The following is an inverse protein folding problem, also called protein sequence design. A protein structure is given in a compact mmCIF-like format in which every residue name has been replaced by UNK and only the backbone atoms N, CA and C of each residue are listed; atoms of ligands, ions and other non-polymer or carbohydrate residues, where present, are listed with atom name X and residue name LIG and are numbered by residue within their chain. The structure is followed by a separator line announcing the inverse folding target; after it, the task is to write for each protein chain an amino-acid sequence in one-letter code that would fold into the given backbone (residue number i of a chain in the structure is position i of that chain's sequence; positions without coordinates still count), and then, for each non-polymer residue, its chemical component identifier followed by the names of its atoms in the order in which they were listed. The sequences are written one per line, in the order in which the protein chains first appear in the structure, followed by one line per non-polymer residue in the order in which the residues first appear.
data_IF_982941791936
#
_entry.id   IF_982941791936
#
_cell.length_a   1.000
_cell.length_b   1.000
_cell.length_c   1.000
_cell.angle_alpha   90.00
_cell.angle_beta   90.00
_cell.angle_gamma   90.00
#
_symmetry.space_group_name_H-M   'P 1'
#
loop_
_entity.id
_entity.type
_entity.pdbx_description
1 polymer ?
#
# COMPACT_ATOMS: atom_id res chain seq x y z
N UNK A 1 -10.15 -5.24 -18.58
CA UNK A 1 -11.48 -4.03 -17.50
C UNK A 1 -10.74 -3.68 -16.79
N UNK A 2 -9.39 -3.54 -15.66
CA UNK A 2 -8.76 -2.81 -15.08
C UNK A 2 -8.16 -1.59 -15.99
N UNK A 3 -7.57 -1.49 -16.74
CA UNK A 3 -7.16 -0.43 -17.52
C UNK A 3 -8.02 0.26 -17.97
N UNK A 4 -9.69 0.05 -18.40
CA UNK A 4 -10.49 0.66 -18.72
C UNK A 4 -10.66 1.79 -17.60
N UNK A 5 -10.84 0.96 -16.14
CA UNK A 5 -11.31 2.15 -14.95
C UNK A 5 -10.29 2.96 -15.42
N UNK A 6 -9.12 2.74 -15.08
CA UNK A 6 -7.34 3.59 -14.81
C UNK A 6 -7.90 4.94 -16.30
N UNK A 7 -8.29 4.32 -17.51
CA UNK A 7 -8.49 5.10 -19.05
C UNK A 7 -10.14 6.22 -18.50
N UNK A 8 -10.83 5.41 -17.84
CA UNK A 8 -12.28 6.49 -17.65
C UNK A 8 -12.03 7.38 -16.46
N UNK A 9 -11.33 6.93 -15.78
CA UNK A 9 -10.71 8.23 -14.62
C UNK A 9 -9.82 9.07 -15.01
N UNK A 10 -9.68 9.34 -16.04
CA UNK A 10 -8.68 10.56 -16.49
C UNK A 10 -8.82 10.98 -17.64
N UNK A 11 -9.86 10.68 -18.50
CA UNK A 11 -10.67 11.85 -19.35
C UNK A 11 -11.65 12.84 -18.86
N UNK A 12 -11.73 12.74 -17.87
CA UNK A 12 -12.61 13.74 -16.86
C UNK A 12 -12.47 14.83 -17.36
N UNK A 13 -11.38 15.21 -17.45
CA UNK A 13 -10.56 16.71 -17.43
C UNK A 13 -11.35 17.69 -18.79
N UNK A 14 -12.13 17.17 -19.73
CA UNK A 14 -12.19 18.11 -20.58
C UNK A 14 -13.89 17.86 -21.26
N UNK A 15 -14.47 18.73 -20.66
CA UNK A 15 -15.76 19.72 -21.01
C UNK A 15 -17.30 18.74 -20.19
N UNK A 16 -17.43 19.59 -19.48
CA UNK A 16 -19.28 20.04 -19.28
C UNK A 16 -20.02 21.05 -18.86
N UNK A 17 -21.09 21.37 -19.63
CA UNK A 17 -21.47 22.62 -19.08
C UNK A 17 -22.30 22.05 -18.44
N UNK A 18 -23.03 23.52 -17.40
CA UNK A 18 -23.72 23.10 -16.37
C UNK A 18 -25.13 22.45 -16.21
N UNK A 19 -26.11 21.85 -15.74
CA UNK A 19 -27.27 21.87 -15.41
C UNK A 19 -27.94 20.94 -14.43
N UNK A 20 -27.98 20.71 -13.11
CA UNK A 20 -28.72 20.06 -12.77
C UNK A 20 -27.76 18.57 -11.82
N UNK A 21 -27.63 18.28 -10.10
CA UNK A 21 -26.99 17.89 -9.55
C UNK A 21 -27.42 16.05 -10.08
N UNK A 22 -25.91 15.63 -10.86
CA UNK A 22 -26.36 14.46 -11.45
C UNK A 22 -26.19 13.27 -9.68
N UNK A 23 -27.01 12.35 -10.02
CA UNK A 23 -26.48 11.18 -9.45
C UNK A 23 -25.22 10.62 -9.47
N UNK A 24 -24.47 9.84 -8.39
CA UNK A 24 -23.03 8.97 -8.64
C UNK A 24 -23.07 8.25 -10.17
N UNK A 25 -24.48 7.29 -10.45
CA UNK A 25 -24.62 7.41 -11.35
C UNK A 25 -24.85 8.27 -12.82
N UNK A 26 -25.64 9.37 -12.54
CA UNK A 26 -25.67 10.07 -13.81
C UNK A 26 -23.97 10.44 -13.90
N UNK A 27 -23.33 10.73 -12.82
CA UNK A 27 -21.93 11.23 -13.30
C UNK A 27 -20.93 10.11 -13.85
N UNK A 28 -21.17 9.09 -13.38
CA UNK A 28 -20.71 7.86 -14.15
C UNK A 28 -20.97 7.69 -15.50
N UNK A 29 -22.16 7.67 -15.94
CA UNK A 29 -23.12 7.80 -17.47
C UNK A 29 -22.26 9.06 -17.85
N UNK A 30 -22.17 10.44 -17.60
CA UNK A 30 -21.46 11.14 -18.17
C UNK A 30 -19.92 11.13 -18.40
N UNK A 31 -19.80 10.32 -17.46
CA UNK A 31 -18.34 10.16 -17.45
C UNK A 31 -17.53 8.93 -18.58
N UNK A 32 -18.58 8.49 -18.69
CA UNK A 32 -18.58 6.93 -19.93
C UNK A 32 -18.59 7.65 -21.26
N UNK A 33 -19.93 8.62 -21.17
CA UNK A 33 -20.03 9.42 -22.19
C UNK A 33 -18.91 10.45 -22.80
N UNK A 34 -18.19 11.31 -22.11
CA UNK A 34 -17.55 11.75 -22.65
C UNK A 34 -16.10 11.24 -22.80
N UNK A 35 -15.66 10.02 -22.49
CA UNK A 35 -14.53 9.09 -22.98
C UNK A 35 -15.11 8.45 -24.61
N UNK A 36 -16.40 7.79 -24.51
CA UNK A 36 -16.47 7.87 -25.87
C UNK A 36 -16.89 8.80 -26.88
N UNK A 37 -16.95 10.26 -26.60
CA UNK A 37 -17.01 11.29 -27.10
C UNK A 37 -15.34 12.41 -27.65
N UNK A 38 -14.75 11.96 -26.77
CA UNK A 38 -12.89 12.12 -26.46
C UNK A 38 -12.50 10.93 -27.39
N UNK A 39 -12.58 9.74 -27.51
CA UNK A 39 -12.48 8.79 -28.76
C UNK A 39 -12.56 8.34 -29.83
N UNK A 40 -13.48 9.62 -29.73
CA UNK A 40 -13.97 9.84 -31.49
C UNK A 40 -13.65 12.05 -32.25
N UNK A 41 -12.51 12.32 -30.99
CA UNK A 41 -11.99 13.18 -31.05
C UNK A 41 -10.54 13.32 -30.70
N UNK A 42 -9.67 13.39 -31.93
CA UNK A 42 -7.99 13.48 -31.86
C UNK A 42 -7.25 14.67 -31.15
N UNK A 43 -8.32 15.34 -30.73
CA UNK A 43 -7.55 16.81 -30.02
C UNK A 43 -8.14 16.05 -28.45
N UNK A 44 -9.23 16.45 -28.54
CA UNK A 44 -9.60 15.68 -27.04
C UNK A 44 -8.47 14.32 -26.39
N UNK A 45 -8.36 13.23 -27.22
CA UNK A 45 -7.62 12.18 -27.22
C UNK A 45 -6.19 12.87 -27.01
N UNK A 46 -5.55 13.57 -27.62
CA UNK A 46 -3.88 14.41 -27.72
C UNK A 46 -4.08 14.87 -26.40
N UNK A 47 -4.87 15.46 -25.78
CA UNK A 47 -4.99 16.25 -24.52
C UNK A 47 -5.01 15.24 -23.53
N UNK A 48 -5.53 14.10 -23.47
CA UNK A 48 -6.08 13.22 -22.08
C UNK A 48 -4.12 12.24 -22.21
N UNK A 49 -3.80 12.13 -23.27
CA UNK A 49 -3.02 11.15 -23.29
C UNK A 49 -1.98 12.17 -22.24
N UNK A 50 -1.53 13.48 -22.67
CA UNK A 50 -0.95 14.75 -22.01
C UNK A 50 -0.58 14.11 -20.52
N UNK A 51 -2.38 14.34 -20.10
CA UNK A 51 -2.80 14.53 -18.45
C UNK A 51 -2.41 13.12 -18.07
N UNK A 52 -2.23 11.82 -18.43
CA UNK A 52 -2.25 10.81 -18.24
C UNK A 52 -0.48 10.48 -18.07
N UNK A 53 0.22 11.37 -19.21
CA UNK A 53 1.40 11.37 -19.47
C UNK A 53 2.46 11.67 -17.81
N UNK A 54 1.83 12.40 -17.12
CA UNK A 54 2.21 13.32 -15.88
C UNK A 54 2.43 12.20 -14.90
N UNK A 55 1.43 10.95 -14.77
CA UNK A 55 1.16 10.02 -14.16
C UNK A 55 2.07 8.81 -14.14
N UNK A 56 2.68 8.71 -14.96
CA UNK A 56 3.62 7.59 -15.83
C UNK A 56 4.79 8.21 -15.20
N UNK A 57 5.54 9.16 -14.86
CA UNK A 57 6.62 9.57 -14.34
C UNK A 57 6.80 9.26 -12.91
N UNK A 58 5.71 9.05 -12.42
CA UNK A 58 5.54 8.26 -10.64
C UNK A 58 6.08 6.93 -10.72
N UNK A 59 6.08 6.17 -11.76
CA UNK A 59 6.12 4.76 -11.58
C UNK A 59 7.25 4.27 -11.88
N UNK A 60 7.80 2.76 -11.70
CA UNK A 60 8.37 2.06 -11.58
C UNK A 60 8.27 1.09 -13.40
N UNK A 61 7.63 2.01 -13.82
CA UNK A 61 7.47 1.24 -15.36
C UNK A 61 7.08 2.29 -16.21
N UNK A 62 7.71 3.55 -16.14
CA UNK A 62 7.30 4.75 -16.92
C UNK A 62 6.87 4.07 -18.45
N UNK A 63 8.53 3.37 -19.07
CA UNK A 63 8.51 3.36 -20.63
C UNK A 63 7.20 2.80 -20.81
N UNK A 64 6.88 1.62 -20.34
CA UNK A 64 5.67 0.77 -20.36
C UNK A 64 4.54 1.14 -20.33
N UNK A 65 4.04 2.36 -19.22
CA UNK A 65 2.76 3.31 -18.86
C UNK A 65 2.87 4.38 -20.33
N UNK A 66 4.15 4.61 -20.85
CA UNK A 66 3.93 5.66 -22.08
C UNK A 66 3.66 4.81 -22.83
N UNK A 67 3.72 3.58 -23.50
CA UNK A 67 3.61 2.90 -24.58
C UNK A 67 2.21 2.53 -24.39
N UNK A 68 1.71 2.33 -23.30
CA UNK A 68 0.00 2.40 -23.27
C UNK A 68 -0.65 3.50 -23.47
N UNK A 69 -0.18 4.89 -22.77
CA UNK A 69 -0.45 5.85 -23.53
C UNK A 69 -0.72 5.82 -25.07
N UNK A 70 0.41 5.56 -25.90
CA UNK A 70 0.50 5.93 -27.13
C UNK A 70 -0.62 5.07 -27.80
N UNK A 71 -0.78 4.24 -27.24
CA UNK A 71 -2.07 2.79 -28.01
C UNK A 71 -3.08 2.91 -27.39
N UNK A 72 -3.36 4.54 -26.75
CA UNK A 72 -4.99 4.80 -25.73
C UNK A 72 -5.74 4.52 -26.74
N UNK A 73 -5.43 5.28 -28.18
CA UNK A 73 -6.26 5.27 -29.49
C UNK A 73 -6.83 3.83 -29.53
N UNK A 74 -6.25 3.63 -29.92
CA UNK A 74 -6.56 2.13 -30.14
C UNK A 74 -7.22 1.08 -29.13
N UNK A 75 -7.05 1.67 -28.09
CA UNK A 75 -7.51 0.75 -26.72
C UNK A 75 -8.83 1.55 -26.90
N UNK A 76 -9.08 2.77 -27.11
CA UNK A 76 -10.22 3.64 -27.10
C UNK A 76 -11.46 2.98 -28.19
N UNK A 77 -10.73 2.88 -29.25
CA UNK A 77 -11.46 2.19 -30.42
C UNK A 77 -12.34 1.17 -29.93
N UNK A 78 -11.10 -0.26 -29.46
CA UNK A 78 -11.96 -1.53 -29.53
C UNK A 78 -12.76 -1.42 -28.28
N UNK A 79 -12.36 -0.49 -27.09
CA UNK A 79 -13.49 -0.44 -26.16
C UNK A 79 -14.90 -0.13 -26.61
N UNK A 80 -14.93 1.39 -27.43
CA UNK A 80 -16.07 2.13 -27.99
C UNK A 80 -17.50 1.06 -27.81
N UNK A 81 -17.11 0.28 -28.73
CA UNK A 81 -18.56 -1.35 -29.06
C UNK A 81 -18.91 -1.32 -27.69
N UNK A 82 -18.16 -1.95 -26.34
CA UNK A 82 -18.52 -2.47 -25.06
C UNK A 82 -18.88 -1.25 -24.15
N UNK A 83 -18.79 -0.13 -24.79
CA UNK A 83 -18.77 1.11 -23.76
C UNK A 83 -20.11 1.58 -24.29
N UNK A 84 -21.04 1.47 -25.56
CA UNK A 84 -22.15 2.26 -25.59
C UNK A 84 -23.47 2.24 -24.75
N UNK A 85 -23.10 1.09 -23.65
CA UNK A 85 -24.69 0.87 -22.83
C UNK A 85 -23.83 1.78 -21.40
N UNK A 86 -23.74 3.03 -21.45
CA UNK A 86 -23.26 4.05 -20.09
C UNK A 86 -24.03 3.07 -19.09
N UNK A 87 -25.09 2.66 -18.89
CA UNK A 87 -26.02 2.38 -18.07
C UNK A 87 -25.43 0.94 -17.15
N UNK A 88 -25.35 -0.43 -18.68
CA UNK A 88 -24.56 -1.36 -18.23
C UNK A 88 -23.25 -1.55 -17.41
N UNK A 89 -22.53 -0.14 -17.89
CA UNK A 89 -21.01 0.02 -17.69
C UNK A 89 -21.28 0.07 -16.36
N UNK A 90 -21.51 1.32 -15.78
CA UNK A 90 -22.14 2.01 -14.39
C UNK A 90 -22.83 1.21 -13.48
N UNK A 91 -23.56 0.28 -13.96
CA UNK A 91 -23.98 -0.95 -13.16
C UNK A 91 -23.19 -1.80 -12.67
N UNK A 92 -22.27 -2.35 -14.25
CA UNK A 92 -20.85 -3.42 -13.40
C UNK A 92 -19.97 -2.38 -12.64
N UNK A 93 -19.75 -1.26 -13.29
CA UNK A 93 -18.78 -0.63 -11.47
C UNK A 93 -19.47 -0.64 -10.55
N UNK A 94 -20.38 -0.98 -10.29
CA UNK A 94 -21.32 -0.58 -8.93
C UNK A 94 -21.62 0.46 -8.61
N UNK A 95 -21.33 1.68 -9.84
CA UNK A 95 -22.33 3.18 -9.96
C UNK A 95 -23.68 3.54 -9.98
N UNK A 96 -24.36 2.21 -10.81
CA UNK A 96 -25.46 2.47 -11.04
C UNK A 96 -26.66 0.94 -10.19
N UNK A 97 -27.09 1.38 -9.48
CA UNK A 97 -27.74 0.29 -9.30
C UNK A 97 -28.55 0.97 -7.18
N UNK A 98 -29.22 -0.50 -7.02
CA UNK A 98 -29.52 0.05 -5.23
C UNK A 98 -28.58 0.18 -4.56
N UNK A 99 -27.38 -0.67 -4.92
CA UNK A 99 -26.29 -0.85 -4.06
C UNK A 99 -25.73 0.78 -3.75
N UNK A 100 -25.57 1.44 -2.67
CA UNK A 100 -25.03 2.26 -2.34
C UNK A 100 -23.40 2.65 -2.73
N UNK A 101 -22.98 3.41 -3.07
CA UNK A 101 -21.93 3.56 -3.63
C UNK A 101 -20.75 3.55 -2.63
N UNK A 102 -19.76 2.30 -2.24
CA UNK A 102 -18.62 2.40 -0.91
C UNK A 102 -18.45 3.81 -0.89
N UNK A 103 -17.71 4.35 0.37
CA UNK A 103 -17.31 5.61 0.92
C UNK A 103 -16.12 5.94 -0.17
N UNK A 104 -15.11 4.85 -0.02
CA UNK A 104 -14.10 4.88 -0.89
C UNK A 104 -14.26 5.33 -2.40
N UNK A 105 -15.41 4.53 -2.68
CA UNK A 105 -15.72 4.67 -4.31
C UNK A 105 -15.61 6.20 -4.74
N UNK A 106 -16.77 6.42 -3.81
CA UNK A 106 -16.97 8.57 -3.77
C UNK A 106 -15.50 9.49 -3.74
N UNK A 107 -14.96 9.04 -2.72
CA UNK A 107 -13.41 9.95 -2.35
C UNK A 107 -13.10 9.70 -3.92
N UNK A 108 -12.66 8.27 -4.49
CA UNK A 108 -11.78 8.53 -5.54
C UNK A 108 -12.56 9.03 -6.60
N UNK A 109 -13.94 9.07 -6.59
CA UNK A 109 -14.36 10.08 -7.75
C UNK A 109 -14.63 11.69 -7.65
N UNK A 110 -14.66 12.14 -5.79
CA UNK A 110 -14.14 13.47 -6.02
C UNK A 110 -12.49 14.45 -6.39
N UNK A 111 -12.07 13.22 -6.31
CA UNK A 111 -10.92 13.34 -6.92
C UNK A 111 -10.90 13.72 -8.32
N UNK A 112 -11.79 13.04 -9.09
CA UNK A 112 -11.74 13.58 -10.19
C UNK A 112 -12.84 14.75 -10.71
N UNK A 113 -14.19 14.91 -9.87
CA UNK A 113 -14.62 16.18 -9.97
C UNK A 113 -13.62 17.48 -9.83
N UNK A 114 -12.54 17.29 -8.82
CA UNK A 114 -11.52 18.49 -8.69
C UNK A 114 -11.02 18.61 -10.18
N UNK A 115 -10.55 17.84 -10.86
CA UNK A 115 -9.74 18.04 -11.87
C UNK A 115 -11.08 18.88 -12.60
N UNK A 116 -11.54 19.16 -12.50
CA UNK A 116 -13.02 19.53 -13.65
C UNK A 116 -13.51 20.85 -13.12
N UNK A 117 -13.45 20.96 -11.69
CA UNK A 117 -13.45 22.14 -10.97
C UNK A 117 -12.77 23.48 -11.05
N UNK A 118 -11.36 22.88 -11.36
CA UNK A 118 -9.97 23.59 -11.52
C UNK A 118 -10.32 24.20 -12.61
N UNK A 119 -10.75 23.34 -14.04
CA UNK A 119 -11.08 24.07 -15.34
C UNK A 119 -11.97 25.30 -15.38
N UNK A 120 -12.86 25.48 -14.32
CA UNK A 120 -14.01 26.34 -14.70
C UNK A 120 -13.93 27.21 -13.53
N UNK A 121 -13.22 27.43 -12.50
CA UNK A 121 -13.04 28.15 -11.35
C UNK A 121 -14.36 28.10 -10.96
N UNK A 122 -15.11 27.32 -10.27
CA UNK A 122 -16.33 27.46 -10.00
C UNK A 122 -16.06 27.11 -8.54
N UNK A 123 -16.49 28.54 -7.42
CA UNK A 123 -16.35 28.44 -6.05
C UNK A 123 -17.46 27.25 -5.45
N UNK A 124 -18.68 27.12 -6.48
CA UNK A 124 -19.74 26.47 -5.60
C UNK A 124 -19.63 25.16 -5.69
N UNK A 125 -18.83 24.42 -6.80
CA UNK A 125 -18.72 23.23 -7.05
C UNK A 125 -17.28 22.66 -6.50
N UNK A 126 -16.47 23.66 -5.76
CA UNK A 126 -15.00 24.11 -4.90
C UNK A 126 -16.52 23.46 -3.12
N UNK A 127 -17.12 23.97 -2.76
CA UNK A 127 -17.65 23.62 -1.64
C UNK A 127 -18.20 22.45 -1.32
N UNK A 128 -18.93 22.04 -2.54
CA UNK A 128 -19.35 20.60 -2.75
C UNK A 128 -18.85 19.71 -2.36
N UNK A 129 -17.52 19.71 -3.74
CA UNK A 129 -16.87 18.35 -2.94
C UNK A 129 -15.96 18.37 -2.01
N UNK A 130 -16.06 19.83 -1.31
CA UNK A 130 -15.13 19.46 0.21
C UNK A 130 -16.31 18.91 1.10
N UNK A 131 -17.52 19.17 1.10
CA UNK A 131 -18.52 18.42 1.91
C UNK A 131 -18.97 17.25 1.66
N UNK A 132 -19.00 16.70 0.51
CA UNK A 132 -19.32 15.47 0.55
C UNK A 132 -18.05 14.36 0.46
N UNK A 133 -16.36 15.00 0.46
CA UNK A 133 -15.27 14.22 0.78
C UNK A 133 -15.08 14.52 2.63
N UNK A 134 -15.86 14.86 3.13
CA UNK A 134 -16.09 15.28 4.61
C UNK A 134 -17.03 13.83 5.08
N UNK A 135 -17.99 13.96 4.43
CA UNK A 135 -18.89 12.86 4.61
C UNK A 135 -18.41 11.54 4.51
N UNK A 136 -17.98 11.17 3.57
CA UNK A 136 -17.59 10.10 3.02
C UNK A 136 -16.21 9.54 4.05
N UNK A 137 -15.64 10.66 4.05
CA UNK A 137 -14.09 10.26 5.80
C UNK A 137 -14.75 9.92 6.63
N UNK A 138 -15.91 10.41 7.59
CA UNK A 138 -17.01 10.13 8.24
C UNK A 138 -17.40 8.71 8.30
N UNK A 139 -17.88 8.57 6.75
CA UNK A 139 -18.75 6.99 6.63
C UNK A 139 -17.55 5.86 6.55
N UNK A 140 -16.35 6.10 6.21
CA UNK A 140 -15.13 5.30 6.48
C UNK A 140 -14.28 5.34 8.06
N UNK A 141 -14.43 6.61 8.59
CA UNK A 141 -13.84 6.61 9.99
C UNK A 141 -14.66 5.44 10.86
N UNK A 142 -15.88 5.59 10.29
CA UNK A 142 -17.47 4.39 10.83
C UNK A 142 -16.81 2.98 10.66
N UNK A 143 -16.41 2.56 9.73
CA UNK A 143 -15.89 1.20 9.25
C UNK A 143 -14.71 0.74 9.76
N UNK A 144 -13.59 1.86 10.11
CA UNK A 144 -12.17 1.60 10.94
C UNK A 144 -12.43 1.43 12.64
N UNK A 145 -13.87 1.89 12.76
CA UNK A 145 -14.26 2.27 14.38
C UNK A 145 -15.15 0.83 14.44
N UNK A 146 -15.28 -0.59 13.23
CA UNK A 146 -16.30 -1.65 13.67
C UNK A 146 -15.29 -2.61 14.26
N UNK A 147 -15.79 -3.28 15.34
CA UNK A 147 -15.11 -3.90 16.13
C UNK A 147 -14.64 -5.44 15.31
N UNK A 148 -16.18 -5.65 14.23
CA UNK A 148 -16.31 -6.88 13.68
C UNK A 148 -15.15 -6.47 12.48
N UNK A 149 -15.20 -5.46 11.75
CA UNK A 149 -14.35 -5.17 10.54
C UNK A 149 -12.49 -5.24 11.19
N UNK A 150 -12.63 -4.90 12.68
CA UNK A 150 -11.15 -5.39 13.30
C UNK A 150 -10.67 -6.69 13.56
N UNK A 151 -11.58 -6.98 13.92
CA UNK A 151 -11.58 -8.59 14.51
C UNK A 151 -11.24 -9.36 12.51
N UNK A 152 -11.64 -8.98 11.72
CA UNK A 152 -11.90 -9.61 10.75
C UNK A 152 -10.40 -9.26 9.89
N UNK A 153 -9.99 -8.47 9.88
CA UNK A 153 -8.72 -7.76 9.35
C UNK A 153 -7.82 -8.23 10.21
N UNK A 154 -7.60 -8.22 11.20
CA UNK A 154 -6.70 -9.37 12.45
C UNK A 154 -6.17 -10.72 11.82
N UNK A 155 -7.85 -11.41 12.09
CA UNK A 155 -7.61 -12.67 11.81
C UNK A 155 -7.04 -13.57 10.23
N UNK A 156 -7.61 -12.52 9.30
CA UNK A 156 -6.98 -12.67 8.38
C UNK A 156 -5.19 -11.92 8.14
N UNK A 157 -4.98 -11.49 8.90
CA UNK A 157 -3.67 -10.84 8.60
C UNK A 157 -3.01 -12.04 9.44
N UNK A 158 -3.19 -12.44 10.30
CA UNK A 158 -2.62 -13.69 11.33
C UNK A 158 -2.71 -15.38 10.45
N UNK A 159 -3.81 -15.46 9.76
CA UNK A 159 -4.15 -16.48 8.42
C UNK A 159 -3.00 -16.53 7.91
N UNK A 160 -2.75 -15.16 7.17
CA UNK A 160 -1.99 -15.11 5.34
C UNK A 160 -0.75 -14.50 5.96
N UNK A 161 -0.54 -14.02 7.47
CA UNK A 161 1.04 -13.83 7.81
C UNK A 161 1.62 -14.49 9.11
N UNK A 162 1.04 -14.56 10.00
CA UNK A 162 1.64 -15.35 11.01
C UNK A 162 1.63 -17.08 10.75
N UNK A 163 0.73 -17.67 9.58
CA UNK A 163 0.46 -19.38 9.38
C UNK A 163 2.30 -19.76 8.69
N UNK A 164 2.41 -18.76 7.70
CA UNK A 164 3.91 -18.56 7.24
C UNK A 164 5.06 -18.74 8.15
N UNK A 165 4.64 -17.93 9.58
CA UNK A 165 6.29 -17.81 9.84
C UNK A 165 6.67 -18.82 11.10
N UNK A 166 6.47 -20.27 10.99
CA UNK A 166 6.84 -21.31 11.05
C UNK A 166 7.22 -21.16 12.81
N UNK A 167 8.66 -21.32 13.85
CA UNK A 167 8.66 -21.24 14.92
C UNK A 167 7.96 -19.67 15.51
N UNK A 168 8.15 -18.63 14.50
CA UNK A 168 7.77 -17.14 15.10
C UNK A 168 6.09 -17.14 15.03
N UNK A 169 5.65 -18.30 15.00
CA UNK A 169 3.68 -17.93 14.52
C UNK A 169 3.15 -17.49 15.82
N UNK A 170 3.95 -18.03 17.08
CA UNK A 170 3.38 -17.18 18.70
C UNK A 170 3.28 -15.89 18.62
N UNK A 171 4.92 -15.22 18.88
CA UNK A 171 5.17 -13.72 18.18
C UNK A 171 4.79 -13.29 17.46
N UNK A 172 4.54 -13.49 16.18
CA UNK A 172 3.45 -12.56 15.39
C UNK A 172 2.16 -13.06 15.43
N UNK A 173 1.33 -13.56 16.35
CA UNK A 173 0.21 -14.19 16.34
C UNK A 173 -0.08 -12.63 17.52
N UNK A 174 0.72 -12.72 18.45
CA UNK A 174 0.72 -11.86 19.64
C UNK A 174 1.03 -10.09 18.82
N UNK A 175 2.01 -10.42 17.78
CA UNK A 175 2.52 -8.89 17.27
C UNK A 175 1.29 -8.33 16.76
N UNK A 176 0.32 -9.11 15.87
CA UNK A 176 -1.26 -9.01 15.21
C UNK A 176 -1.60 -8.44 15.77
N UNK A 177 -2.17 -8.68 16.61
CA UNK A 177 -3.34 -8.94 18.21
C UNK A 177 -3.17 -7.39 18.42
N UNK A 178 -1.69 -7.08 19.01
CA UNK A 178 -1.58 -5.52 19.49
C UNK A 178 -1.36 -4.62 18.57
N UNK A 179 -1.01 -4.63 17.03
CA UNK A 179 -0.72 -4.03 16.23
C UNK A 179 -2.52 -3.23 15.29
N UNK A 180 -2.87 -4.35 14.68
CA UNK A 180 -3.63 -4.15 14.24
C UNK A 180 -4.99 -3.11 14.81
N UNK A 181 -5.41 -3.31 15.91
CA UNK A 181 -6.26 -2.16 17.01
C UNK A 181 -5.43 -0.97 16.96
N UNK A 182 -4.64 -0.64 17.58
CA UNK A 182 -3.79 0.19 16.97
C UNK A 182 -3.68 1.15 15.57
N UNK A 183 -3.43 0.38 14.52
CA UNK A 183 -3.39 0.97 13.29
C UNK A 183 -4.84 1.32 12.47
N UNK A 184 -5.94 0.31 13.90
CA UNK A 184 -7.16 0.15 12.88
C UNK A 184 -7.92 1.92 13.83
N UNK A 185 -7.43 2.07 14.87
CA UNK A 185 -7.79 3.45 15.85
C UNK A 185 -6.84 4.57 15.04
N UNK A 186 -5.67 4.48 14.72
CA UNK A 186 -5.30 5.79 14.12
C UNK A 186 -6.24 6.17 12.57
N UNK A 187 -6.16 5.03 12.02
CA UNK A 187 -7.04 5.58 11.13
C UNK A 187 -8.19 6.21 11.00
N UNK A 188 -8.95 5.62 11.95
CA UNK A 188 -10.26 6.22 12.21
C UNK A 188 -10.26 7.71 12.95
N UNK A 189 -8.98 7.94 13.65
CA UNK A 189 -8.90 9.59 13.63
C UNK A 189 -8.20 10.25 12.91
N UNK A 190 -7.25 9.96 11.51
CA UNK A 190 -6.77 9.78 10.67
C UNK A 190 -8.47 10.95 9.70
N UNK A 191 -9.62 9.95 9.52
CA UNK A 191 -10.64 10.16 8.49
C UNK A 191 -11.32 10.74 9.61
N UNK A 192 -11.50 10.89 11.33
CA UNK A 192 -12.36 11.76 11.87
C UNK A 192 -11.94 13.20 11.81
N UNK A 193 -10.80 13.49 12.05
CA UNK A 193 -10.32 14.67 10.81
C UNK A 193 -10.77 15.13 9.89
N UNK A 194 -11.93 15.26 9.59
CA UNK A 194 -12.11 15.49 8.17
C UNK A 194 -11.86 16.65 7.57
N UNK A 195 -11.77 17.64 8.30
CA UNK A 195 -10.97 19.15 7.13
C UNK A 195 -9.89 18.84 6.81
N UNK A 196 -8.58 18.27 8.00
CA UNK A 196 -7.29 18.37 7.89
C UNK A 196 -6.94 16.64 6.51
N UNK A 197 -7.99 15.55 6.58
CA UNK A 197 -7.79 14.72 5.93
C UNK A 197 -8.45 15.38 4.68
N UNK A 198 -9.39 15.79 4.05
CA UNK A 198 -9.97 16.47 3.05
C UNK A 198 -9.19 17.67 2.68
N UNK A 199 -8.44 18.56 3.46
CA UNK A 199 -7.53 19.40 2.94
C UNK A 199 -6.14 18.59 2.48
N UNK A 200 -6.02 17.99 2.98
CA UNK A 200 -4.83 17.14 2.81
C UNK A 200 -4.96 16.79 1.33
N UNK A 201 -6.05 15.93 0.90
CA UNK A 201 -6.15 15.27 -0.19
C UNK A 201 -6.45 16.79 -1.39
N UNK A 202 -6.63 18.25 -0.64
CA UNK A 202 -6.87 19.37 -1.61
C UNK A 202 -8.24 19.62 -2.16
N UNK A 203 -9.31 18.32 -1.31
CA UNK A 203 -10.64 19.11 -1.66
C UNK A 203 -11.44 20.01 -0.97
N UNK A 204 -10.64 20.02 -0.11
CA UNK A 204 -10.98 21.27 1.07
C UNK A 204 -10.21 22.43 1.21
N UNK A 205 -10.11 23.47 1.62
CA UNK A 205 -9.21 24.69 1.72
C UNK A 205 -8.69 24.36 2.68
N UNK A 206 -7.54 23.47 3.08
CA UNK A 206 -6.80 23.92 4.34
C UNK A 206 -6.75 25.04 5.21
N UNK A 207 -7.07 25.22 6.19
CA UNK A 207 -6.98 26.13 7.22
C UNK A 207 -6.02 26.39 7.30
N UNK A 208 -5.59 25.02 8.35
CA UNK A 208 -4.74 24.66 8.68
C UNK A 208 -3.97 23.52 9.07
N UNK A 209 -3.36 22.86 7.24
CA UNK A 209 -3.06 21.57 7.74
C UNK A 209 -1.19 21.98 8.61
N UNK A 210 -1.35 21.29 9.51
CA UNK A 210 0.31 21.30 10.39
C UNK A 210 1.11 20.54 8.89
N UNK A 211 2.16 21.49 8.64
CA UNK A 211 3.26 21.01 7.72
C UNK A 211 3.84 19.47 8.84
N UNK A 212 3.67 18.19 8.26
CA UNK A 212 4.19 17.22 8.82
C UNK A 212 5.56 17.89 8.62
N UNK A 213 6.33 18.11 10.08
CA UNK A 213 8.00 18.17 9.60
C UNK A 213 8.12 16.69 9.97
N UNK A 214 8.80 15.83 8.71
CA UNK A 214 9.26 14.83 8.61
C UNK A 214 11.30 15.44 9.00
N UNK A 215 11.31 15.04 10.35
CA UNK A 215 12.39 15.21 10.96
C UNK A 215 13.65 14.36 10.13
N UNK A 216 14.36 14.91 9.99
CA UNK A 216 15.81 14.42 8.95
C UNK A 216 16.32 13.54 10.12
N UNK A 217 16.82 12.45 10.14
CA UNK A 217 17.22 11.84 10.79
C UNK A 217 18.83 11.95 11.55
N UNK A 218 18.96 12.18 12.99
CA UNK A 218 20.17 12.89 13.61
C UNK A 218 21.47 12.00 13.18
N UNK A 219 21.57 11.11 13.34
CA UNK A 219 22.05 10.10 12.41
C UNK A 219 22.44 9.24 11.51
N UNK A 220 23.64 8.42 11.40
CA UNK A 220 23.14 7.57 10.11
C UNK A 220 22.44 6.34 10.40
N UNK A 221 21.83 5.41 9.85
CA UNK A 221 21.12 4.28 9.39
C UNK A 221 22.33 3.05 10.03
N UNK A 222 23.01 3.11 9.33
CA UNK A 222 24.55 2.38 9.30
C UNK A 222 24.71 2.77 11.34
N UNK A 223 25.13 3.72 11.80
CA UNK A 223 25.37 3.90 12.95
C UNK A 223 24.32 3.60 14.11
N UNK A 224 23.36 3.56 13.87
CA UNK A 224 22.14 2.88 14.58
C UNK A 224 22.02 1.30 14.62
N UNK A 225 22.39 0.72 13.39
CA UNK A 225 22.27 -0.66 13.74
C UNK A 225 23.64 -0.89 13.99
N UNK A 226 25.27 -0.50 14.12
CA UNK A 226 26.19 -0.45 14.90
C UNK A 226 26.10 -0.45 16.71
N UNK A 227 25.06 0.73 17.09
CA UNK A 227 24.86 0.43 18.25
C UNK A 227 23.88 -0.82 18.80
N UNK A 228 23.72 -1.99 17.98
CA UNK A 228 23.35 -3.14 18.28
C UNK A 228 24.53 -3.86 18.93
N UNK A 229 25.53 -3.62 18.42
CA UNK A 229 26.67 -4.43 19.09
C UNK A 229 27.27 -5.34 18.20
N UNK A 230 28.08 -6.52 18.53
CA UNK A 230 28.99 -7.45 17.98
C UNK A 230 28.27 -9.07 18.75
N UNK A 231 28.00 -10.29 17.80
CA UNK A 231 27.57 -11.48 18.32
C UNK A 231 29.39 -12.22 17.56
N UNK A 232 29.36 -12.84 18.60
CA UNK A 232 30.80 -13.81 18.66
C UNK A 232 29.93 -15.28 18.05
N UNK A 233 30.53 -15.61 17.04
CA UNK A 233 30.37 -16.69 16.06
C UNK A 233 31.57 -17.60 15.94
N UNK A 234 31.38 -18.64 15.64
CA UNK A 234 32.16 -19.79 15.07
C UNK A 234 33.34 -19.17 14.16
N UNK A 235 32.86 -17.83 13.32
CA UNK A 235 33.51 -17.73 12.47
C UNK A 235 34.43 -16.11 12.60
N UNK A 236 34.46 -15.81 14.02
CA UNK A 236 34.46 -14.46 14.78
C UNK A 236 33.48 -13.30 14.72
N UNK A 237 33.93 -12.00 15.09
CA UNK A 237 32.97 -11.53 15.33
C UNK A 237 32.16 -10.89 14.11
N UNK A 238 30.96 -10.32 14.22
CA UNK A 238 29.86 -10.05 13.07
C UNK A 238 29.46 -8.72 14.04
N UNK A 239 28.63 -7.97 13.64
CA UNK A 239 27.30 -6.75 13.85
C UNK A 239 26.15 -7.61 14.11
N UNK A 240 25.73 -7.50 15.00
CA UNK A 240 24.12 -8.14 15.39
C UNK A 240 23.40 -7.74 14.80
N UNK A 241 23.54 -6.61 14.38
CA UNK A 241 22.27 -5.87 13.20
C UNK A 241 22.50 -6.60 11.86
N UNK A 242 23.54 -7.45 11.48
CA UNK A 242 24.26 -7.66 10.20
C UNK A 242 23.31 -9.55 10.55
N UNK A 243 23.89 -10.08 11.83
CA UNK A 243 23.57 -11.46 12.23
C UNK A 243 22.06 -11.72 12.07
N UNK A 244 21.13 -11.22 12.54
CA UNK A 244 19.95 -10.91 12.73
C UNK A 244 18.78 -10.75 11.67
N UNK A 245 19.64 -9.66 10.68
CA UNK A 245 18.87 -9.75 9.55
C UNK A 245 19.12 -11.18 8.72
N UNK A 246 20.29 -11.47 8.37
CA UNK A 246 20.43 -12.72 8.08
C UNK A 246 20.06 -13.69 8.45
N UNK A 247 19.63 -13.95 9.74
CA UNK A 247 19.02 -15.03 10.30
C UNK A 247 17.36 -15.02 10.13
N UNK A 248 17.17 -13.58 10.06
CA UNK A 248 15.76 -13.53 9.46
C UNK A 248 15.29 -13.58 8.40
N UNK A 249 16.00 -12.71 7.28
CA UNK A 249 16.04 -13.03 6.15
C UNK A 249 16.07 -14.66 5.43
N UNK A 250 17.02 -15.25 5.78
CA UNK A 250 16.86 -16.73 5.28
C UNK A 250 15.98 -17.90 6.02
N UNK A 251 15.47 -17.56 7.44
CA UNK A 251 14.46 -18.53 7.75
C UNK A 251 13.24 -18.04 7.18
N UNK A 252 12.70 -16.74 6.25
CA UNK A 252 11.38 -16.47 6.16
C UNK A 252 11.43 -16.92 4.56
N UNK A 253 12.75 -16.77 3.94
CA UNK A 253 12.62 -17.27 2.73
C UNK A 253 12.78 -19.28 3.16
N UNK A 254 12.84 -19.33 3.42
CA UNK A 254 13.09 -20.99 3.93
C UNK A 254 11.42 -21.64 3.89
N UNK A 255 10.79 -20.91 4.89
CA UNK A 255 9.90 -20.97 4.91
C UNK A 255 8.46 -20.90 3.74
N UNK A 256 8.83 -19.60 3.25
CA UNK A 256 8.28 -19.38 1.78
C UNK A 256 8.51 -20.60 0.95
N UNK A 257 9.65 -20.42 0.70
CA UNK A 257 9.91 -21.92 0.17
C UNK A 257 9.60 -23.13 0.41
N UNK A 258 9.20 -23.42 1.70
CA UNK A 258 8.76 -24.73 2.08
C UNK A 258 6.98 -24.28 1.90
N UNK A 259 6.70 -23.74 2.18
CA UNK A 259 4.97 -23.67 1.84
C UNK A 259 4.48 -22.77 0.93
N UNK A 260 5.24 -22.60 -0.13
CA UNK A 260 4.93 -21.99 -1.35
C UNK A 260 3.82 -22.76 -1.88
N UNK A 261 3.96 -24.47 -1.90
CA UNK A 261 2.17 -24.86 -2.21
C UNK A 261 0.49 -23.89 -1.82
N UNK A 262 0.95 -24.01 -0.18
CA UNK A 262 0.16 -23.42 0.62
C UNK A 262 -0.31 -21.94 0.46
N UNK A 263 0.65 -21.15 -0.22
CA UNK A 263 0.98 -19.37 -0.79
C UNK A 263 -0.13 -19.82 -2.16
N UNK A 264 0.24 -20.46 -3.14
CA UNK A 264 -0.25 -20.82 -4.12
C UNK A 264 -1.73 -21.19 -3.85
N UNK A 265 -2.12 -22.12 -3.15
CA UNK A 265 -3.67 -21.85 -3.00
C UNK A 265 -4.58 -20.68 -2.39
N UNK A 266 -3.99 -20.38 -1.20
CA UNK A 266 -4.52 -18.71 -0.67
C UNK A 266 -4.69 -17.87 -2.32
N UNK A 267 -3.40 -18.01 -3.22
CA UNK A 267 -3.70 -16.55 -4.02
C UNK A 267 -4.56 -17.39 -5.10
N UNK A 268 -4.68 -18.65 -5.65
CA UNK A 268 -6.02 -19.33 -5.89
C UNK A 268 -7.40 -18.95 -5.21
N UNK A 269 -7.45 -19.48 -3.93
CA UNK A 269 -8.63 -18.76 -4.00
C UNK A 269 -9.23 -17.43 -3.32
N UNK A 270 -8.08 -16.80 -3.06
CA UNK A 270 -8.00 -15.11 -3.44
C UNK A 270 -8.64 -14.63 -4.70
N UNK A 271 -7.66 -14.98 -5.25
CA UNK A 271 -8.08 -14.44 -7.04
C UNK A 271 -8.81 -14.80 -7.82
N UNK A 272 -8.88 -16.39 -8.15
CA UNK A 272 -9.94 -16.93 -8.70
C UNK A 272 -11.07 -16.92 -8.85
N UNK A 273 -11.24 -16.51 -6.89
CA UNK A 273 -12.94 -16.69 -6.80
C UNK A 273 -13.34 -15.61 -6.38
N UNK A 274 -12.49 -14.35 -6.19
CA UNK A 274 -13.17 -13.23 -5.76
C UNK A 274 -12.87 -12.08 -7.28
N UNK A 275 -11.88 -12.43 -7.99
CA UNK A 275 -11.70 -11.62 -9.34
C UNK A 275 -11.72 -12.14 -10.51
N UNK A 276 -11.97 -12.68 -10.99
CA UNK A 276 -12.30 -13.43 -12.60
C UNK A 276 -13.60 -14.24 -12.88
N UNK A 277 -14.38 -14.00 -11.98
CA UNK A 277 -16.02 -14.15 -12.48
C UNK A 277 -15.96 -15.34 -13.34
N UNK A 278 -16.81 -15.41 -14.42
CA UNK A 278 -16.94 -16.32 -15.67
C UNK A 278 -15.82 -17.51 -15.66
N UNK A 279 -14.31 -17.31 -15.57
CA UNK A 279 -13.19 -17.74 -15.77
C UNK A 279 -12.21 -18.41 -14.83
N UNK A 280 -13.33 -18.68 -13.63
CA UNK A 280 -12.75 -19.17 -12.25
C UNK A 280 -11.96 -20.51 -12.78
N UNK A 281 -12.38 -21.76 -13.60
CA UNK A 281 -12.05 -22.46 -14.28
C UNK A 281 -10.45 -22.53 -14.12
N UNK A 282 -10.50 -21.35 -15.30
CA UNK A 282 -9.07 -21.19 -16.12
C UNK A 282 -8.16 -20.91 -15.71
N UNK A 283 -8.69 -19.70 -14.59
CA UNK A 283 -7.65 -19.20 -13.38
C UNK A 283 -7.51 -20.31 -12.73
N UNK A 284 -8.18 -21.37 -12.34
CA UNK A 284 -7.85 -22.53 -10.97
C UNK A 284 -6.82 -22.89 -12.10
N UNK A 285 -6.83 -23.63 -12.95
CA UNK A 285 -5.90 -24.75 -13.60
C UNK A 285 -4.66 -23.79 -14.11
N UNK A 286 -4.76 -22.30 -14.30
CA UNK A 286 -3.33 -21.74 -14.15
C UNK A 286 -2.57 -21.90 -12.94
N UNK A 287 -3.55 -21.03 -12.19
CA UNK A 287 -2.33 -21.02 -10.59
C UNK A 287 -2.07 -22.41 -10.48
N UNK A 288 -2.91 -23.18 -10.18
CA UNK A 288 -2.23 -24.79 -9.84
C UNK A 288 -0.91 -25.10 -10.72
N UNK A 289 -1.55 -24.81 -11.70
CA UNK A 289 0.49 -25.41 -12.26
C UNK A 289 1.28 -24.70 -12.36
N UNK A 290 1.41 -22.93 -12.20
CA UNK A 290 2.34 -22.02 -12.39
C UNK A 290 2.67 -21.53 -10.84
N UNK A 291 1.99 -21.50 -10.06
CA UNK A 291 2.18 -20.20 -8.79
C UNK A 291 3.45 -20.69 -8.43
N UNK A 292 3.10 -22.30 -7.65
CA UNK A 292 3.98 -22.60 -6.78
C UNK A 292 5.46 -22.56 -7.46
N UNK A 293 5.64 -22.82 -8.87
CA UNK A 293 7.07 -22.57 -9.63
C UNK A 293 7.43 -21.21 -9.61
N UNK A 294 6.52 -20.26 -10.29
CA UNK A 294 6.94 -18.86 -9.73
C UNK A 294 7.03 -18.39 -8.52
N UNK A 295 6.61 -18.99 -7.50
CA UNK A 295 6.87 -18.57 -6.34
C UNK A 295 8.21 -19.18 -6.12
N UNK A 296 8.71 -20.50 -6.44
CA UNK A 296 10.22 -20.79 -6.15
C UNK A 296 11.08 -20.08 -6.68
N UNK A 297 10.76 -19.72 -7.89
CA UNK A 297 11.91 -18.85 -8.67
C UNK A 297 11.54 -17.71 -8.06
N UNK A 298 10.80 -16.90 -7.81
CA UNK A 298 10.73 -16.13 -7.38
C UNK A 298 11.58 -15.36 -5.73
N UNK A 299 11.34 -16.41 -4.62
CA UNK A 299 12.52 -16.73 -3.59
C UNK A 299 13.16 -17.24 -3.73
N UNK A 300 13.83 -17.78 -4.48
CA UNK A 300 15.19 -17.56 -5.06
C UNK A 300 16.16 -16.65 -5.70
N UNK A 301 15.27 -15.38 -5.85
CA UNK A 301 16.52 -14.50 -6.14
C UNK A 301 16.82 -13.84 -5.36
N UNK A 302 16.84 -14.01 -3.85
CA UNK A 302 16.67 -13.30 -2.71
C UNK A 302 17.74 -14.40 -1.92
N UNK A 303 18.47 -13.97 -1.11
CA UNK A 303 19.22 -13.99 -0.41
C UNK A 303 19.73 -13.01 1.20
N UNK A 304 19.46 -13.63 2.25
CA UNK A 304 20.18 -12.94 3.50
C UNK A 304 20.75 -11.45 3.36
N UNK A 305 22.74 -12.28 3.01
CA UNK A 305 23.06 -11.16 2.46
C UNK A 305 22.96 -10.00 1.68
N UNK A 306 22.10 -10.34 0.21
CA UNK A 306 22.00 -9.63 -0.69
C UNK A 306 20.86 -8.58 -0.15
N UNK A 307 19.52 -8.68 0.47
CA UNK A 307 18.94 -7.85 1.44
C UNK A 307 19.51 -7.48 2.67
N UNK A 308 20.26 -7.78 3.35
CA UNK A 308 21.12 -7.45 4.57
C UNK A 308 22.05 -6.30 4.17
N UNK A 309 22.87 -6.22 2.73
CA UNK A 309 23.40 -5.38 2.70
C UNK A 309 22.69 -4.20 2.18
N UNK A 310 21.66 -4.62 1.24
CA UNK A 310 20.86 -3.45 0.65
C UNK A 310 20.16 -2.82 1.74
N UNK A 311 19.87 -3.01 2.90
CA UNK A 311 19.47 -2.77 4.03
C UNK A 311 19.94 -2.12 4.95
N UNK A 312 21.77 -1.74 4.53
CA UNK A 312 22.81 -1.43 5.25
C UNK A 312 23.18 -2.13 6.66
N UNK A 313 22.49 -2.91 7.07
CA UNK A 313 22.69 -4.06 8.10
C UNK A 313 23.96 -4.51 8.22
N UNK A 314 24.18 -5.06 6.67
CA UNK A 314 25.82 -5.62 6.75
C UNK A 314 26.48 -4.68 6.27
N UNK A 315 27.68 -5.15 6.36
CA UNK A 315 28.88 -4.71 5.10
C UNK A 315 29.55 -5.76 4.45
N UNK A 316 29.71 -5.22 3.14
CA UNK A 316 29.64 -5.89 1.83
C UNK A 316 30.70 -7.52 1.85
N UNK A 317 31.49 -7.45 2.59
CA UNK A 317 32.20 -8.26 3.03
C UNK A 317 32.39 -9.53 3.66
N UNK A 318 30.91 -9.71 4.76
CA UNK A 318 30.77 -10.28 5.72
C UNK A 318 30.23 -11.70 4.69
N UNK A 319 30.83 -12.72 5.52
CA UNK A 319 30.52 -14.49 5.14
C UNK A 319 30.00 -15.26 5.63
N UNK A 320 28.78 -14.85 5.96
CA UNK A 320 28.12 -15.47 6.94
C UNK A 320 27.68 -16.81 6.65
N UNK A 321 27.54 -16.96 5.21
CA UNK A 321 26.82 -18.01 4.55
C UNK A 321 26.86 -19.52 5.57
N UNK A 322 28.44 -19.39 5.97
CA UNK A 322 29.37 -20.62 6.74
C UNK A 322 28.64 -21.05 7.76
N UNK A 323 28.23 -20.45 8.95
CA UNK A 323 27.90 -20.19 9.71
C UNK A 323 26.64 -21.63 9.86
N UNK A 324 26.66 -22.60 10.59
CA UNK A 324 25.72 -23.96 10.48
C UNK A 324 24.74 -23.02 11.49
N UNK A 325 23.26 -23.80 10.59
CA UNK A 325 21.87 -23.54 11.27
C UNK A 325 21.38 -23.55 12.71
N UNK A 326 21.69 -25.11 13.47
CA UNK A 326 22.13 -25.13 14.75
C UNK A 326 22.22 -24.25 15.42
N UNK A 327 23.43 -23.55 15.40
CA UNK A 327 24.41 -22.60 16.09
C UNK A 327 23.95 -21.03 15.78
N UNK A 328 23.17 -20.33 14.64
CA UNK A 328 22.54 -19.61 14.17
C UNK A 328 21.10 -19.20 14.67
N UNK A 329 20.33 -20.45 15.44
CA UNK A 329 19.38 -20.51 16.20
C UNK A 329 19.54 -20.15 17.90
N UNK A 330 20.99 -20.78 17.85
CA UNK A 330 20.95 -20.90 19.23
C UNK A 330 21.63 -19.27 19.60
N UNK A 331 22.56 -18.84 18.81
CA UNK A 331 23.08 -17.49 18.91
C UNK A 331 21.61 -16.69 18.95
N UNK A 332 20.67 -16.61 17.98
CA UNK A 332 19.84 -15.57 17.64
C UNK A 332 18.68 -15.61 19.27
N UNK A 333 18.22 -17.46 19.97
CA UNK A 333 17.88 -17.24 20.76
C UNK A 333 18.52 -16.10 22.20
N UNK A 334 19.65 -16.64 22.13
CA UNK A 334 20.91 -15.57 23.49
C UNK A 334 21.24 -14.50 23.57
N UNK A 335 20.61 -13.72 21.61
CA UNK A 335 20.82 -12.36 21.69
C UNK A 335 19.48 -11.72 21.47
N UNK A 336 18.41 -12.31 21.34
CA UNK A 336 16.63 -11.94 21.42
C UNK A 336 16.65 -10.89 22.08
N UNK A 337 17.08 -11.00 23.36
CA UNK A 337 16.79 -10.22 24.45
C UNK A 337 17.57 -8.64 24.01
N UNK A 338 18.48 -8.92 23.38
CA UNK A 338 19.45 -7.17 22.97
C UNK A 338 19.05 -6.49 21.87
N UNK A 339 17.87 -7.36 20.69
CA UNK A 339 17.21 -6.79 19.83
C UNK A 339 15.88 -6.53 20.47
N UNK A 340 15.17 -6.74 21.26
CA UNK A 340 14.41 -6.16 22.04
C UNK A 340 14.64 -4.53 22.69
N UNK A 341 15.75 -4.83 23.35
CA UNK A 341 15.87 -3.63 24.05
C UNK A 341 16.60 -2.68 23.32
N UNK A 342 17.17 -3.08 21.93
CA UNK A 342 17.73 -2.09 20.71
C UNK A 342 16.57 -1.44 20.20
N UNK A 343 15.02 -2.17 19.89
CA UNK A 343 13.89 -1.90 19.50
C UNK A 343 13.23 -0.40 20.20
N UNK A 344 13.40 -0.99 21.78
CA UNK A 344 12.58 -0.41 22.67
C UNK A 344 13.97 1.58 22.26
N UNK A 345 14.87 1.03 22.86
CA UNK A 345 15.41 2.46 22.40
C UNK A 345 15.72 2.98 21.80
N UNK A 346 15.54 2.46 20.41
CA UNK A 346 16.15 2.92 18.97
C UNK A 346 14.70 3.58 18.28
N UNK A 347 13.49 2.96 19.02
CA UNK A 347 12.14 3.16 17.85
C UNK A 347 12.42 4.83 17.18
N UNK A 348 12.17 6.02 18.05
CA UNK A 348 12.04 7.41 17.72
C UNK A 348 13.41 7.25 16.45
N UNK A 349 14.90 6.61 16.55
CA UNK A 349 15.64 7.38 15.46
C UNK A 349 14.94 6.46 13.90
N UNK A 350 14.47 4.87 14.48
CA UNK A 350 13.93 3.94 13.56
C UNK A 350 13.32 4.49 12.64
N UNK A 351 12.01 5.19 13.28
CA UNK A 351 10.81 5.71 12.95
C UNK A 351 11.30 7.13 11.92
N UNK A 352 11.98 7.79 12.87
CA UNK A 352 12.18 9.07 11.53
C UNK A 352 13.40 8.79 10.17
N UNK A 353 13.73 7.35 10.28
CA UNK A 353 14.55 6.93 9.01
C UNK A 353 13.40 6.38 8.13
N UNK A 354 12.66 5.43 8.66
CA UNK A 354 11.85 5.04 7.73
C UNK A 354 10.18 5.94 6.94
N UNK A 355 10.20 6.91 7.96
CA UNK A 355 9.69 8.06 7.16
C UNK A 355 9.93 9.30 6.67
N UNK A 356 11.28 9.40 6.60
CA UNK A 356 12.50 10.09 5.59
C UNK A 356 12.64 9.53 4.21
N UNK A 357 13.01 8.32 4.58
CA UNK A 357 13.16 7.38 3.07
C UNK A 357 11.58 7.08 2.79
N UNK A 358 10.63 6.90 3.20
CA UNK A 358 9.55 6.68 2.53
C UNK A 358 8.58 8.10 2.05
N UNK A 359 9.02 9.20 2.84
CA UNK A 359 8.66 10.53 2.41
C UNK A 359 9.17 10.76 0.53
N UNK A 360 10.41 10.46 0.89
CA UNK A 360 11.67 11.15 -0.39
C UNK A 360 11.31 9.75 -1.74
N UNK A 361 10.85 8.40 -1.15
CA UNK A 361 11.01 7.36 -2.32
C UNK A 361 9.63 7.43 -3.01
N UNK A 362 8.83 7.74 -1.82
CA UNK A 362 7.33 7.43 -2.55
C UNK A 362 6.12 8.93 -2.57
N UNK A 363 6.53 9.44 -1.53
CA UNK A 363 5.07 10.50 -0.95
C UNK A 363 5.67 12.30 -1.96
N UNK A 364 6.99 12.26 -2.10
CA UNK A 364 7.36 13.29 -2.94
C UNK A 364 7.24 13.09 -4.30
N UNK A 365 7.23 11.67 -4.42
CA UNK A 365 7.35 11.38 -6.08
C UNK A 365 5.24 11.45 -6.37
N UNK A 366 4.36 11.65 -5.44
CA UNK A 366 3.41 11.99 -6.10
C UNK A 366 2.85 13.67 -6.41
N UNK A 367 1.91 13.69 -7.04
CA UNK A 367 1.20 14.95 -6.67
C UNK A 367 1.09 15.40 -5.91
N UNK A 368 1.26 17.14 -5.89
CA UNK A 368 1.35 17.68 -4.33
C UNK A 368 0.42 17.44 -3.22
N UNK A 369 -0.80 17.51 -3.64
CA UNK A 369 -2.09 16.68 -2.88
C UNK A 369 -1.51 15.31 -1.99
N UNK A 370 -1.91 14.43 -2.85
CA UNK A 370 -1.44 13.20 -2.37
C UNK A 370 -0.32 12.94 -2.39
N UNK A 371 0.81 13.66 -2.22
CA UNK A 371 2.12 13.74 -1.29
C UNK A 371 1.92 14.27 -0.57
N UNK A 372 1.23 15.25 -0.02
CA UNK A 372 0.58 16.06 1.38
C UNK A 372 -0.24 14.68 2.39
N UNK A 373 -0.95 13.97 1.59
CA UNK A 373 -1.70 13.21 2.35
C UNK A 373 -0.87 11.73 2.76
N UNK A 374 0.05 11.54 1.68
CA UNK A 374 1.14 10.14 1.61
C UNK A 374 1.71 10.48 2.92
N UNK A 375 2.53 11.63 3.30
CA UNK A 375 3.05 11.97 4.15
C UNK A 375 2.28 12.04 6.17
N UNK A 376 1.58 12.51 5.72
CA UNK A 376 0.31 12.74 6.83
C UNK A 376 0.46 11.07 7.49
N UNK A 377 -0.12 10.91 6.27
CA UNK A 377 -1.17 9.58 6.75
C UNK A 377 0.07 8.46 7.43
N UNK A 378 1.21 8.38 6.16
CA UNK A 378 2.45 7.30 6.52
C UNK A 378 3.04 7.60 7.97
N UNK A 379 3.21 9.34 8.06
CA UNK A 379 3.89 9.47 9.63
C UNK A 379 3.17 9.03 10.55
N UNK A 380 1.94 9.29 10.43
CA UNK A 380 1.17 9.10 11.92
C UNK A 380 1.01 7.08 11.96
N UNK A 381 1.01 6.74 11.12
CA UNK A 381 0.64 5.28 11.44
C UNK A 381 1.59 4.24 11.66
N UNK A 382 3.50 5.41 10.74
CA UNK A 382 4.49 4.65 11.53
C UNK A 382 4.87 4.80 12.58
N UNK A 383 4.22 6.12 13.40
CA UNK A 383 4.41 6.96 14.63
C UNK A 383 4.17 5.60 15.79
N UNK A 384 2.92 5.42 15.44
CA UNK A 384 1.93 4.76 16.08
C UNK A 384 2.64 2.71 15.65
N UNK A 385 3.07 2.67 14.64
CA UNK A 385 4.22 1.53 14.79
C UNK A 385 4.87 1.37 15.35
N UNK A 386 5.98 2.20 14.94
CA UNK A 386 7.54 2.28 15.77
C UNK A 386 7.01 2.26 17.69
N UNK A 387 5.94 3.20 17.58
CA UNK A 387 5.85 3.30 19.31
C UNK A 387 5.51 1.75 20.28
N UNK A 388 4.19 1.23 19.46
CA UNK A 388 3.64 0.05 20.09
C UNK A 388 4.43 -0.86 19.84
N UNK A 389 5.48 -0.95 18.69
CA UNK A 389 7.11 -2.44 18.58
C UNK A 389 8.03 -2.03 20.16
N UNK A 390 7.93 -0.60 20.13
CA UNK A 390 8.42 -0.63 21.38
C UNK A 390 8.44 -1.21 22.57
N UNK A 391 7.34 -0.80 22.63
CA UNK A 391 5.96 -1.37 23.68
C UNK A 391 6.10 -2.66 24.30
N UNK A 392 6.02 -3.38 22.92
CA UNK A 392 6.16 -4.99 23.08
C UNK A 392 7.54 -5.46 23.32
N UNK A 393 8.31 -4.84 22.42
CA UNK A 393 9.83 -5.34 22.72
C UNK A 393 10.37 -4.90 24.44
N UNK A 394 9.85 -4.11 25.02
CA UNK A 394 10.25 -3.83 26.50
C UNK A 394 9.58 -4.62 26.96
N UNK A 395 8.31 -5.10 26.99
CA UNK A 395 8.02 -6.22 27.72
C UNK A 395 8.34 -8.07 27.63
N UNK A 396 9.57 -7.92 26.71
CA UNK A 396 9.94 -8.96 26.63
C UNK A 396 9.08 -10.15 25.81
N UNK A 397 8.11 -9.72 25.83
CA UNK A 397 7.16 -11.07 24.91
C UNK A 397 7.30 -11.54 23.61
N UNK A 398 8.18 -10.97 22.77
CA UNK A 398 8.27 -11.36 21.48
C UNK A 398 9.36 -12.61 21.65
N UNK A 399 10.63 -12.26 21.90
CA UNK A 399 11.61 -13.41 22.67
C UNK A 399 10.87 -14.43 23.05
N UNK A 400 10.00 -14.37 24.40
CA UNK A 400 9.84 -15.43 25.50
C UNK A 400 8.79 -16.66 24.47
N UNK A 401 8.45 -16.23 22.90
CA UNK A 401 7.39 -16.72 22.36
C UNK A 401 8.73 -17.63 21.03
N UNK A 402 9.12 -16.56 21.15
CA UNK A 402 10.42 -17.75 19.70
C UNK A 402 11.18 -18.15 20.24
N UNK A 403 11.86 -18.35 21.70
CA UNK A 403 13.15 -18.92 22.70
C UNK A 403 12.14 -19.04 24.00
#
# INVERSE_FOLDING_TARGET
MKLVLILLFTLAALGAQAKNVPSACDSCKGMVQNFIDASKDKMKMAQLKISLSMLCVGTSHQSDCHKTLDKLDFIAYKLSPYLTDTTAVCSKVQMCGESKFSPLSRLAMLYLKKSQSAVKNDNIMKQEVCDECQESSQQLSQLFNDDFTTYAVKSTLQRLVCRSAGKAHKACNIFMANMVPEMMSEMRDILSEKQLFCGNMGLCIAKNSPFVQIENPKSSISDIWKSMGLVKTSKGEELMSCFECILSVDTLLEEFINKRQETANDIQTIVCEKVVGNWTDGCNDFVHMYMSTALYLTYNQFDGKGVCVDLHSCESNNDFSEIAQPERNKLGCENCGAVEKFFAQNHVSLHAHATSAFSRNVCQKLPTSLGTLCDHTAFRLSDKLFSRAAELAKSGVMCSQIC
#
